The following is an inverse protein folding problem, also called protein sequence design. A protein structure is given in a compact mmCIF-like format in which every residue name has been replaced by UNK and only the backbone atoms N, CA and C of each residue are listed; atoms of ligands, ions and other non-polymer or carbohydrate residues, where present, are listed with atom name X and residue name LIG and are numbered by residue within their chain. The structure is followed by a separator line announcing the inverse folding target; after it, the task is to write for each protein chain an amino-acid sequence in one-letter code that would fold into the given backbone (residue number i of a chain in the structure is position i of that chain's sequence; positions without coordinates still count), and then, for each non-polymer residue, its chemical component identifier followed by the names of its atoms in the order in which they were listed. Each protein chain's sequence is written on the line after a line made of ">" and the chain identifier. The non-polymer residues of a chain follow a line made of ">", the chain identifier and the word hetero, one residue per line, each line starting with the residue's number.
data_IF_953493978507
#
_entry.id   IF_953493978507
#
_cell.length_a   1.000
_cell.length_b   1.000
_cell.length_c   1.000
_cell.angle_alpha   90.00
_cell.angle_beta   90.00
_cell.angle_gamma   90.00
#
_symmetry.space_group_name_H-M   'P 1'
#
loop_
_entity.id
_entity.type
_entity.pdbx_description
1 polymer ?
#
# COMPACT_ATOMS: atom_id res chain seq x y z
N UNK A 1 60.37 46.96 18.23
CA UNK A 1 59.94 45.39 18.23
C UNK A 1 58.64 45.54 18.28
N UNK A 2 58.12 45.11 17.54
CA UNK A 2 57.46 43.39 17.75
C UNK A 2 56.51 42.98 18.70
N UNK A 3 55.14 42.73 18.75
CA UNK A 3 54.21 41.55 18.05
C UNK A 3 53.01 41.85 17.93
N UNK A 4 52.40 42.13 17.01
CA UNK A 4 51.06 41.54 16.84
C UNK A 4 49.88 41.50 17.15
N UNK A 5 48.85 42.06 16.66
CA UNK A 5 47.60 41.99 15.85
C UNK A 5 47.08 40.29 15.84
N UNK A 6 46.12 40.21 16.26
CA UNK A 6 45.32 39.31 16.33
C UNK A 6 43.80 39.77 16.86
N UNK A 7 42.98 40.21 15.91
CA UNK A 7 41.42 40.06 15.84
C UNK A 7 40.97 39.04 16.26
N UNK A 8 40.13 39.08 17.29
CA UNK A 8 39.25 37.86 17.70
C UNK A 8 37.66 38.74 17.07
N UNK A 9 37.41 38.53 15.68
CA UNK A 9 36.00 38.83 15.41
C UNK A 9 35.14 37.24 15.42
N UNK A 10 34.58 37.10 16.83
CA UNK A 10 33.84 36.05 16.88
C UNK A 10 32.37 36.58 15.95
N UNK A 11 32.80 36.04 14.70
CA UNK A 11 31.40 35.69 14.09
C UNK A 11 31.17 34.01 14.55
N UNK A 12 29.75 34.91 15.30
CA UNK A 12 28.89 33.57 15.42
C UNK A 12 27.87 33.44 14.42
N UNK A 13 28.39 32.91 13.55
CA UNK A 13 27.44 31.85 12.38
C UNK A 13 26.72 30.77 13.32
N UNK A 14 25.51 31.35 13.62
CA UNK A 14 24.08 30.40 13.97
C UNK A 14 24.41 29.53 12.81
N UNK A 15 24.77 28.49 13.05
CA UNK A 15 24.31 27.59 12.51
C UNK A 15 22.16 27.72 12.26
N UNK A 16 21.71 28.21 11.59
CA UNK A 16 20.44 28.36 11.20
C UNK A 16 20.47 26.64 10.38
N UNK A 17 20.53 25.62 10.92
CA UNK A 17 19.64 24.51 10.61
C UNK A 17 18.44 24.94 9.75
N UNK A 18 18.79 24.91 8.34
CA UNK A 18 17.20 24.62 7.89
C UNK A 18 16.82 23.79 7.95
N UNK A 19 16.21 23.28 8.72
CA UNK A 19 14.40 22.27 8.64
C UNK A 19 14.09 22.63 7.11
N UNK A 20 14.60 21.47 6.09
CA UNK A 20 13.63 21.55 4.79
C UNK A 20 12.08 22.02 5.34
N UNK A 21 11.18 22.53 4.90
CA UNK A 21 9.65 22.22 5.03
C UNK A 21 9.45 20.97 4.87
N UNK A 22 8.93 20.32 6.41
CA UNK A 22 8.03 19.41 6.15
C UNK A 22 6.79 19.88 5.09
N UNK A 23 6.04 18.87 4.90
CA UNK A 23 5.39 19.10 3.29
C UNK A 23 5.60 19.69 2.72
N UNK A 24 6.75 19.32 1.55
CA UNK A 24 7.41 18.79 0.09
C UNK A 24 5.27 18.76 -0.59
N UNK A 25 4.89 19.29 -1.71
CA UNK A 25 3.72 19.49 -2.28
C UNK A 25 3.16 17.71 -2.85
N UNK A 26 4.57 17.17 -2.85
CA UNK A 26 4.16 15.43 -3.45
C UNK A 26 3.16 14.94 -2.57
N UNK A 27 2.36 14.98 -1.46
CA UNK A 27 1.04 14.87 -0.96
C UNK A 27 0.19 14.48 -1.80
N UNK A 28 -0.07 15.88 -2.67
CA UNK A 28 -1.08 16.31 -3.62
C UNK A 28 -0.66 15.43 -5.46
N UNK A 29 0.11 14.70 -5.44
CA UNK A 29 1.16 13.98 -6.64
C UNK A 29 0.64 12.61 -6.29
N UNK A 30 0.96 12.15 -4.91
CA UNK A 30 0.80 10.83 -4.28
C UNK A 30 -0.21 10.53 -3.92
N UNK A 31 -1.59 11.11 -3.78
CA UNK A 31 -3.24 10.30 -4.41
C UNK A 31 -3.74 10.06 -5.74
N UNK A 32 -2.86 10.65 -6.59
CA UNK A 32 -2.84 10.46 -8.02
C UNK A 32 -2.98 8.93 -8.54
N UNK A 33 -1.69 8.20 -7.69
CA UNK A 33 -1.20 7.01 -8.69
C UNK A 33 -1.93 5.74 -7.81
N UNK A 34 -2.62 5.77 -7.19
CA UNK A 34 -3.41 4.53 -6.88
C UNK A 34 -4.83 4.73 -7.60
N UNK A 35 -5.27 3.76 -8.31
CA UNK A 35 -6.51 3.65 -8.70
C UNK A 35 -7.58 3.78 -7.87
N UNK A 36 -8.48 4.98 -7.35
CA UNK A 36 -9.80 5.01 -6.88
C UNK A 36 -10.54 4.48 -7.68
N UNK A 37 -10.65 3.23 -8.58
CA UNK A 37 -11.77 2.85 -9.09
C UNK A 37 -12.14 1.70 -7.96
N UNK A 38 -13.94 2.10 -8.06
CA UNK A 38 -14.51 1.11 -7.29
C UNK A 38 -14.34 -0.40 -7.37
N UNK A 39 -14.05 -1.59 -6.43
CA UNK A 39 -13.08 -3.09 -6.42
C UNK A 39 -14.75 -3.85 -7.08
N UNK A 40 -14.69 -3.96 -7.53
CA UNK A 40 -15.44 -5.50 -8.27
C UNK A 40 -15.88 -6.34 -6.96
N UNK A 41 -17.38 -6.15 -6.85
CA UNK A 41 -17.96 -6.76 -5.25
C UNK A 41 -17.99 -8.00 -6.00
N UNK A 42 -17.46 -9.39 -5.76
CA UNK A 42 -17.65 -10.99 -6.56
C UNK A 42 -19.11 -10.85 -6.04
N UNK A 43 -19.55 -12.20 -6.64
CA UNK A 43 -20.96 -12.40 -6.56
C UNK A 43 -20.84 -12.72 -4.72
N UNK A 44 -22.01 -12.05 -3.78
CA UNK A 44 -21.30 -13.21 -2.22
C UNK A 44 -22.23 -14.21 -2.25
N UNK A 45 -21.18 -15.01 -1.55
CA UNK A 45 -22.24 -16.55 -1.05
C UNK A 45 -22.40 -16.20 0.43
N UNK A 46 -23.00 -16.92 1.24
CA UNK A 46 -23.10 -16.39 2.24
C UNK A 46 -21.77 -16.53 2.98
N UNK A 47 -21.65 -17.57 2.59
CA UNK A 47 -20.19 -18.44 3.62
C UNK A 47 -19.04 -17.82 3.57
N UNK A 48 -18.69 -16.83 2.62
CA UNK A 48 -17.89 -15.95 2.10
C UNK A 48 -17.87 -14.67 2.31
N UNK A 49 -17.47 -13.71 3.37
CA UNK A 49 -17.68 -12.58 3.39
C UNK A 49 -16.68 -11.59 3.03
N UNK A 50 -16.34 -10.95 1.79
CA UNK A 50 -15.30 -9.91 1.39
C UNK A 50 -15.58 -8.29 2.22
N UNK A 51 -16.19 -8.20 2.39
CA UNK A 51 -16.26 -6.56 3.18
C UNK A 51 -15.16 -6.15 4.01
N UNK A 52 -14.48 -6.67 4.71
CA UNK A 52 -13.60 -6.38 5.39
C UNK A 52 -12.59 -6.08 4.46
N UNK A 53 -12.02 -7.35 3.56
CA UNK A 53 -11.47 -6.94 2.70
C UNK A 53 -11.15 -5.93 1.57
N UNK A 54 -12.52 -6.16 1.26
CA UNK A 54 -13.11 -4.55 0.33
C UNK A 54 -12.71 -3.38 0.82
N UNK A 55 -13.25 -3.23 2.23
CA UNK A 55 -12.82 -2.07 2.29
C UNK A 55 -11.53 -1.52 2.99
N UNK A 56 -10.70 -2.41 3.31
CA UNK A 56 -9.48 -2.25 3.55
C UNK A 56 -8.58 -2.18 2.20
N UNK A 57 -8.82 -2.77 1.00
CA UNK A 57 -8.35 -2.31 0.12
C UNK A 57 -8.86 -0.87 -0.93
N UNK A 58 -10.13 -0.69 -0.56
CA UNK A 58 -10.42 0.80 -1.36
C UNK A 58 -10.07 1.64 -0.38
N UNK A 59 -9.82 1.60 0.88
CA UNK A 59 -9.23 2.77 1.84
C UNK A 59 -8.13 3.29 1.48
N UNK A 60 -6.99 2.35 0.92
CA UNK A 60 -5.54 2.30 0.46
C UNK A 60 -5.04 3.63 -0.24
N UNK A 61 -6.27 3.97 -1.15
CA UNK A 61 -6.04 5.56 -1.52
C UNK A 61 -6.12 6.72 -0.98
N UNK A 62 -6.97 6.80 0.20
CA UNK A 62 -6.98 7.85 1.51
C UNK A 62 -5.64 7.90 2.37
N UNK A 63 -4.80 6.71 2.38
CA UNK A 63 -3.62 6.66 3.17
C UNK A 63 -2.60 7.16 2.36
N UNK A 64 -1.91 8.12 3.23
CA UNK A 64 -0.69 8.26 2.83
C UNK A 64 0.04 7.27 2.81
N UNK A 65 1.22 7.57 1.72
CA UNK A 65 2.24 6.35 1.35
C UNK A 65 2.88 6.02 2.64
N UNK A 66 3.72 6.77 3.38
CA UNK A 66 4.73 6.45 4.77
C UNK A 66 3.12 5.70 6.22
N UNK A 67 2.36 5.76 6.05
CA UNK A 67 1.27 5.23 6.64
C UNK A 67 0.77 3.64 6.19
N UNK A 68 0.76 3.64 4.81
CA UNK A 68 0.01 2.64 4.04
C UNK A 68 0.18 0.94 4.57
N UNK A 69 1.61 0.98 5.67
CA UNK A 69 2.40 0.01 5.73
C UNK A 69 1.32 -0.96 6.76
N UNK A 70 0.71 -0.95 7.82
CA UNK A 70 -0.51 -1.16 8.42
C UNK A 70 -1.48 -1.54 7.66
N UNK A 71 -1.85 -0.73 6.98
CA UNK A 71 -3.14 -1.83 6.08
C UNK A 71 -2.90 -2.45 5.52
N UNK A 72 -1.97 -2.44 4.39
CA UNK A 72 -1.45 -3.36 4.06
C UNK A 72 -1.42 -4.58 4.18
N UNK A 73 -0.55 -4.95 5.90
CA UNK A 73 -0.41 -6.00 6.13
C UNK A 73 -1.72 -6.33 6.73
N UNK A 74 -2.73 -5.47 7.18
CA UNK A 74 -4.13 -6.17 7.84
C UNK A 74 -4.90 -6.19 6.51
N UNK A 75 -4.72 -6.71 5.26
CA UNK A 75 -5.07 -6.95 3.95
C UNK A 75 -4.52 -7.91 3.64
N UNK A 76 -3.34 -8.54 4.10
CA UNK A 76 -2.39 -9.72 4.11
C UNK A 76 -3.24 -10.89 4.85
N UNK A 77 -3.17 -10.11 6.30
CA UNK A 77 -4.24 -10.96 7.13
C UNK A 77 -5.23 -11.54 6.83
N UNK A 78 -6.54 -10.39 6.05
CA UNK A 78 -7.67 -10.89 5.75
C UNK A 78 -7.49 -12.19 4.70
N UNK A 79 -6.90 -11.86 3.76
CA UNK A 79 -6.44 -12.67 2.26
C UNK A 79 -6.26 -13.90 3.03
N UNK A 80 -5.24 -14.12 3.52
CA UNK A 80 -4.76 -15.43 3.74
C UNK A 80 -6.04 -15.98 5.02
N UNK A 81 -6.44 -15.44 5.25
CA UNK A 81 -8.17 -15.64 6.42
C UNK A 81 -8.70 -16.54 5.38
N UNK A 82 -8.79 -15.70 4.43
CA UNK A 82 -10.05 -15.98 3.26
C UNK A 82 -9.66 -17.26 2.87
N UNK A 83 -8.53 -17.08 2.65
CA UNK A 83 -7.64 -18.24 1.76
C UNK A 83 -7.64 -20.01 1.84
N UNK A 84 -7.24 -20.03 3.70
CA UNK A 84 -7.07 -20.70 4.46
C UNK A 84 -8.54 -21.48 4.36
N UNK A 85 -9.64 -20.60 4.87
CA UNK A 85 -11.13 -20.97 5.21
C UNK A 85 -11.63 -22.11 4.47
N UNK A 86 -12.35 -22.87 4.97
CA UNK A 86 -13.89 -23.86 3.76
C UNK A 86 -14.52 -22.64 2.79
N UNK A 87 -14.08 -23.16 1.33
CA UNK A 87 -15.43 -22.48 0.54
C UNK A 87 -16.29 -23.12 0.00
N UNK A 88 -17.75 -23.12 -0.64
CA UNK A 88 -18.32 -22.73 -1.00
C UNK A 88 -18.11 -24.19 -2.24
N UNK A 89 -19.11 -25.04 -2.35
CA UNK A 89 -18.33 -26.13 -3.23
C UNK A 89 -17.97 -25.41 -4.34
N UNK A 90 -19.28 -24.76 -5.03
CA UNK A 90 -18.95 -24.31 -6.35
C UNK A 90 -17.83 -23.12 -6.64
N UNK A 91 -17.58 -22.69 -5.38
CA UNK A 91 -15.89 -21.66 -5.72
C UNK A 91 -14.70 -22.74 -5.27
N UNK A 92 -14.59 -23.83 -4.76
CA UNK A 92 -14.06 -24.48 -4.18
C UNK A 92 -13.30 -25.29 -5.45
N UNK A 93 -13.00 -24.53 -6.82
CA UNK A 93 -12.63 -25.53 -7.72
C UNK A 93 -10.94 -25.34 -8.16
N UNK A 94 -10.30 -25.58 -8.80
CA UNK A 94 -8.56 -25.40 -9.85
C UNK A 94 -8.54 -24.13 -9.70
N UNK A 95 -9.24 -23.35 -10.87
CA UNK A 95 -9.36 -22.33 -11.66
C UNK A 95 -9.91 -21.02 -10.72
N UNK A 96 -10.61 -21.22 -9.86
CA UNK A 96 -11.53 -20.14 -9.08
C UNK A 96 -9.98 -19.92 -7.80
N UNK A 97 -9.45 -20.91 -7.23
CA UNK A 97 -8.74 -20.94 -6.48
C UNK A 97 -7.07 -20.39 -6.64
N UNK A 98 -6.49 -21.22 -7.80
CA UNK A 98 -5.26 -20.77 -8.53
C UNK A 98 -6.09 -18.70 -8.70
N UNK A 99 -6.84 -18.34 -8.95
CA UNK A 99 -6.76 -16.96 -8.93
C UNK A 99 -6.78 -16.44 -8.02
N UNK A 100 -7.45 -16.90 -7.07
CA UNK A 100 -7.48 -16.22 -5.33
C UNK A 100 -5.70 -15.96 -4.89
N UNK A 101 -5.51 -16.91 -5.12
CA UNK A 101 -3.83 -17.71 -4.56
C UNK A 101 -3.23 -16.34 -5.56
N UNK A 102 -3.16 -15.79 -6.44
CA UNK A 102 -2.34 -15.04 -7.49
C UNK A 102 -2.84 -13.48 -6.66
N UNK A 103 -4.19 -13.34 -6.22
CA UNK A 103 -4.29 -12.15 -5.34
C UNK A 103 -3.87 -12.40 -4.37
N UNK A 104 -3.54 -13.49 -3.40
CA UNK A 104 -2.56 -13.68 -2.13
C UNK A 104 -1.34 -13.25 -2.11
N UNK A 105 -0.99 -13.73 -2.98
CA UNK A 105 0.46 -13.58 -3.64
C UNK A 105 0.94 -11.72 -3.68
N UNK A 106 -0.09 -10.89 -4.80
CA UNK A 106 0.11 -9.84 -4.77
C UNK A 106 -0.71 -9.02 -3.75
N UNK A 107 -1.11 -9.46 -2.58
CA UNK A 107 -0.98 -8.58 -1.46
C UNK A 107 -0.08 -9.09 -0.60
N UNK A 108 0.59 -10.28 -0.78
CA UNK A 108 1.78 -10.50 -0.04
C UNK A 108 3.13 -9.77 -0.01
N UNK A 109 3.31 -9.33 -1.44
CA UNK A 109 3.93 -8.54 -2.09
C UNK A 109 3.60 -6.99 -1.67
N UNK A 110 2.47 -6.61 -1.83
CA UNK A 110 2.46 -5.15 -1.49
C UNK A 110 2.40 -4.97 0.04
N UNK A 111 2.83 -6.01 1.06
CA UNK A 111 2.73 -5.86 2.11
C UNK A 111 4.08 -6.03 2.81
N UNK A 112 5.22 -6.58 1.95
CA UNK A 112 6.30 -6.60 2.39
C UNK A 112 7.52 -5.27 3.09
N UNK A 113 7.50 -5.16 3.83
CA UNK A 113 8.12 -4.45 4.82
C UNK A 113 9.32 -3.43 4.30
N UNK A 114 9.80 -4.31 2.94
CA UNK A 114 10.70 -3.71 2.50
C UNK A 114 10.40 -2.42 1.55
N UNK A 115 9.47 -2.94 0.76
CA UNK A 115 8.30 -1.93 -0.01
C UNK A 115 8.66 -0.58 0.89
N UNK A 116 8.42 -0.83 2.34
CA UNK A 116 8.54 1.00 3.21
C UNK A 116 9.27 1.68 2.86
N UNK A 117 10.97 1.04 2.17
CA UNK A 117 11.96 1.84 2.02
C UNK A 117 12.17 1.90 0.10
N UNK A 118 11.03 1.96 -0.39
CA UNK A 118 10.81 1.76 -2.28
C UNK A 118 9.93 3.20 -2.80
N UNK A 119 9.62 3.26 -3.57
CA UNK A 119 9.42 4.65 -4.35
C UNK A 119 8.15 4.48 -4.25
N UNK A 120 7.54 5.87 -4.07
CA UNK A 120 5.84 6.31 -4.02
C UNK A 120 5.23 5.82 -5.35
N UNK A 121 5.74 5.48 -6.07
CA UNK A 121 5.50 4.89 -7.62
C UNK A 121 5.59 3.38 -7.57
N UNK A 122 6.61 2.54 -7.25
CA UNK A 122 6.36 1.52 -7.21
C UNK A 122 5.87 1.12 -6.22
N UNK A 123 5.26 1.70 -4.66
CA UNK A 123 4.38 0.99 -3.95
C UNK A 123 3.30 1.34 -4.54
N UNK A 124 2.88 2.29 -5.28
CA UNK A 124 1.59 2.32 -6.50
C UNK A 124 1.26 1.52 -7.62
N UNK A 125 2.47 1.02 -8.10
CA UNK A 125 2.68 -0.18 -9.05
C UNK A 125 1.93 -1.27 -8.10
N UNK A 126 2.28 -1.84 -7.11
CA UNK A 126 2.47 -3.18 -6.32
C UNK A 126 1.06 -3.06 -5.90
N UNK A 127 0.46 -1.92 -5.61
CA UNK A 127 -0.97 -1.79 -4.77
C UNK A 127 -1.90 -1.95 -6.45
N UNK A 128 -1.68 -1.22 -7.22
CA UNK A 128 -2.72 -1.55 -8.48
C UNK A 128 -2.81 -3.17 -9.28
N UNK A 129 -1.74 -3.62 -8.84
CA UNK A 129 -1.03 -4.79 -9.64
C UNK A 129 -2.18 -5.78 -8.35
N UNK A 130 -1.89 -5.32 -7.39
CA UNK A 130 -2.89 -6.37 -6.33
C UNK A 130 -4.51 -6.12 -6.67
N UNK A 131 -5.10 -4.77 -6.52
CA UNK A 131 -6.48 -4.64 -7.56
C UNK A 131 -6.87 -5.22 -8.55
N UNK A 132 -6.00 -4.96 -9.32
CA UNK A 132 -5.82 -5.82 -10.90
C UNK A 132 -6.32 -7.39 -10.56
N UNK A 133 -5.91 -7.87 -9.96
CA UNK A 133 -5.72 -9.27 -9.55
C UNK A 133 -6.90 -9.87 -9.21
N UNK A 134 -7.42 -9.01 -7.94
CA UNK A 134 -8.74 -9.29 -7.43
C UNK A 134 -9.55 -9.06 -8.25
N UNK A 135 -9.80 -8.06 -8.70
CA UNK A 135 -10.78 -7.84 -10.10
C UNK A 135 -11.00 -9.07 -11.09
N UNK A 136 -9.66 -9.56 -11.68
CA UNK A 136 -9.46 -10.82 -12.22
C UNK A 136 -10.42 -11.82 -12.16
N UNK A 137 -10.04 -12.02 -10.47
CA UNK A 137 -10.81 -12.95 -9.36
C UNK A 137 -12.23 -12.57 -9.28
N UNK A 138 -12.45 -11.62 -8.92
CA UNK A 138 -13.69 -11.32 -9.11
C UNK A 138 -14.86 -11.35 -10.38
N UNK A 139 -14.28 -11.34 -10.94
CA UNK A 139 -14.86 -11.93 -12.48
C UNK A 139 -15.13 -13.28 -12.70
N UNK A 140 -14.11 -14.02 -12.13
CA UNK A 140 -14.44 -15.53 -12.42
C UNK A 140 -15.29 -15.94 -11.65
N UNK A 141 -15.51 -15.38 -10.52
CA UNK A 141 -16.56 -15.73 -9.83
C UNK A 141 -18.00 -15.76 -9.89
N UNK A 142 -18.20 -14.87 -10.86
CA UNK A 142 -19.44 -13.83 -11.61
C UNK A 142 -20.04 -14.81 -12.37
N UNK A 143 -19.57 -15.68 -13.03
CA UNK A 143 -20.10 -16.31 -14.26
C UNK A 143 -20.57 -15.15 -16.07
#
# INVERSE_FOLDING_TARGET
>A
MRLCYLFFFIALVGCTQKQPPLFSNNSVTVDTLIQKTPLKIPVSSQELNWSNLLALMESLHEIPYDQRSITLKNIKEEAIKLNTQAWPKDWDTKPIRARFNVFVTHVSIAADQRLGDDTIEEQSLVINKMKISWDIFANQIRG
#
